data_IF_677305342934
#
_entry.id   IF_677305342934
#
_cell.length_a   1.000
_cell.length_b   1.000
_cell.length_c   1.000
_cell.angle_alpha   90.00
_cell.angle_beta   90.00
_cell.angle_gamma   90.00
#
_symmetry.space_group_name_H-M   'P 1'
#
loop_
_entity.id
_entity.type
_entity.pdbx_description
1 polymer ?
#
# COMPACT_ATOMS: atom_id res chain seq x y z
N UNK A 1 -10.18 0.10 -5.37
CA UNK A 1 -11.42 0.41 -5.24
C UNK A 1 -11.30 2.03 -5.05
N UNK A 2 -12.57 2.70 -4.81
CA UNK A 2 -12.88 4.20 -5.10
C UNK A 2 -14.02 4.26 -4.28
N UNK A 3 -13.70 5.76 -3.84
CA UNK A 3 -14.84 6.27 -2.79
C UNK A 3 -15.94 6.95 -3.66
N UNK A 4 -17.24 6.23 -3.01
CA UNK A 4 -18.57 6.49 -3.67
C UNK A 4 -19.34 7.53 -2.97
N UNK A 5 -18.92 7.56 -1.59
CA UNK A 5 -19.66 8.95 -0.75
C UNK A 5 -18.55 8.83 0.55
N UNK A 6 -17.30 9.46 0.24
CA UNK A 6 -16.82 9.92 1.90
C UNK A 6 -17.42 10.17 3.02
N UNK A 7 -18.79 10.73 2.79
CA UNK A 7 -19.54 10.88 4.13
C UNK A 7 -19.67 10.42 5.04
N UNK A 8 -20.09 9.14 4.13
CA UNK A 8 -20.53 7.67 4.67
C UNK A 8 -19.82 6.44 4.51
N UNK A 9 -18.74 6.88 3.97
CA UNK A 9 -17.35 6.05 3.99
C UNK A 9 -18.04 5.22 2.84
N UNK A 10 -18.58 5.28 2.13
CA UNK A 10 -18.96 4.18 1.27
C UNK A 10 -17.86 3.87 -0.15
N UNK A 11 -17.35 2.78 -0.01
CA UNK A 11 -16.34 2.43 -1.34
C UNK A 11 -16.91 1.01 -2.08
N UNK A 12 -16.54 1.17 -4.04
CA UNK A 12 -16.67 0.35 -4.62
C UNK A 12 -15.69 -0.15 -5.26
N UNK A 13 -15.57 -1.70 -4.99
CA UNK A 13 -13.93 -2.15 -5.54
C UNK A 13 -14.47 -2.29 -6.91
N UNK A 14 -12.85 -1.86 -7.42
CA UNK A 14 -12.90 -2.67 -9.07
C UNK A 14 -12.21 -3.34 -8.74
N UNK A 15 -13.38 -4.44 -8.82
CA UNK A 15 -12.25 -6.04 -8.91
C UNK A 15 -11.61 -6.54 -9.99
N UNK A 16 -11.91 -5.77 -11.28
CA UNK A 16 -11.33 -5.81 -12.29
C UNK A 16 -9.76 -5.47 -12.72
N UNK A 17 -9.64 -5.11 -11.81
CA UNK A 17 -7.84 -4.06 -11.31
C UNK A 17 -7.03 -5.82 -10.51
N UNK A 18 -8.19 -6.23 -9.58
CA UNK A 18 -7.08 -7.13 -9.17
C UNK A 18 -6.65 -8.51 -10.28
N UNK A 19 -7.69 -8.64 -10.99
CA UNK A 19 -7.84 -9.72 -12.14
C UNK A 19 -6.98 -9.54 -13.29
N UNK A 20 -6.67 -7.77 -13.47
CA UNK A 20 -5.34 -7.66 -14.44
C UNK A 20 -4.49 -7.67 -13.80
N UNK A 21 -4.06 -7.20 -12.80
CA UNK A 21 -2.32 -7.75 -11.51
C UNK A 21 -2.75 -9.28 -11.87
N UNK A 22 -3.20 -9.88 -11.41
CA UNK A 22 -3.17 -11.54 -11.62
C UNK A 22 -2.79 -11.99 -13.16
N UNK A 23 -3.50 -11.54 -14.39
CA UNK A 23 -3.35 -12.07 -15.64
C UNK A 23 -1.86 -11.04 -15.88
N UNK A 24 -1.29 -10.00 -15.31
CA UNK A 24 -0.25 -9.62 -15.23
C UNK A 24 0.80 -10.35 -14.71
N UNK A 25 0.89 -10.99 -14.18
CA UNK A 25 2.37 -11.44 -13.77
C UNK A 25 2.77 -13.04 -14.20
N UNK A 26 1.89 -13.61 -15.17
CA UNK A 26 2.01 -14.77 -16.01
C UNK A 26 2.52 -13.90 -17.51
N UNK A 27 2.70 -12.82 -17.64
CA UNK A 27 3.39 -11.97 -19.06
C UNK A 27 4.53 -11.90 -18.98
N UNK A 28 4.82 -11.83 -17.72
CA UNK A 28 6.33 -11.06 -17.30
C UNK A 28 7.52 -12.19 -17.13
N UNK A 29 8.40 -11.90 -17.82
CA UNK A 29 9.66 -12.79 -17.94
C UNK A 29 10.63 -12.40 -16.45
N UNK A 30 11.26 -13.34 -15.51
CA UNK A 30 12.05 -13.41 -14.63
C UNK A 30 13.46 -13.10 -15.29
N UNK A 31 13.48 -11.99 -14.23
CA UNK A 31 14.85 -11.46 -14.76
C UNK A 31 15.74 -11.16 -13.25
N UNK A 32 17.21 -11.14 -13.53
CA UNK A 32 18.30 -10.11 -12.60
C UNK A 32 18.03 -8.96 -12.72
N UNK A 33 18.16 -8.63 -11.60
CA UNK A 33 18.04 -6.62 -11.56
C UNK A 33 18.90 -6.34 -10.18
N UNK A 34 19.38 -5.49 -10.73
CA UNK A 34 20.82 -4.85 -10.12
C UNK A 34 21.46 -3.33 -9.71
N UNK A 35 21.57 -3.07 -8.44
CA UNK A 35 21.90 -1.94 -8.17
C UNK A 35 23.31 -1.62 -7.13
N UNK A 36 24.11 -1.40 -7.75
CA UNK A 36 25.25 -1.18 -6.96
C UNK A 36 25.61 -2.95 -6.76
N UNK A 37 25.82 -3.14 -4.85
CA UNK A 37 25.90 -4.39 -4.59
C UNK A 37 25.10 -5.69 -3.97
N UNK A 38 23.79 -4.44 -4.84
CA UNK A 38 22.36 -5.51 -4.36
C UNK A 38 21.83 -6.05 -5.63
N UNK A 39 21.00 -7.25 -5.74
CA UNK A 39 20.71 -8.25 -6.69
C UNK A 39 19.65 -8.72 -6.45
N UNK A 40 18.33 -8.52 -7.14
CA UNK A 40 17.34 -9.49 -6.67
C UNK A 40 16.93 -10.22 -8.48
N UNK A 41 16.06 -11.08 -8.05
CA UNK A 41 15.87 -12.02 -9.10
C UNK A 41 14.19 -12.26 -9.15
N UNK A 42 13.53 -11.25 -10.16
CA UNK A 42 11.91 -10.80 -9.92
C UNK A 42 11.76 -11.05 -11.63
N UNK A 43 10.22 -11.07 -11.51
CA UNK A 43 9.18 -10.68 -12.78
C UNK A 43 8.79 -9.41 -12.78
N UNK A 44 8.45 -8.43 -11.78
CA UNK A 44 7.70 -7.32 -11.55
C UNK A 44 8.85 -5.94 -11.64
N UNK A 45 8.52 -5.13 -12.53
CA UNK A 45 9.37 -3.84 -12.42
C UNK A 45 9.27 -2.88 -11.46
N UNK A 46 10.46 -2.51 -10.72
CA UNK A 46 10.17 -1.55 -9.89
C UNK A 46 9.98 0.01 -9.99
N UNK A 47 8.92 0.90 -9.50
CA UNK A 47 8.31 1.98 -9.76
C UNK A 47 10.15 2.95 -9.78
N UNK A 48 10.18 4.21 -10.68
CA UNK A 48 10.59 4.98 -10.81
C UNK A 48 10.72 6.29 -11.35
N UNK A 49 11.54 7.51 -11.43
CA UNK A 49 11.17 8.61 -11.57
C UNK A 49 10.63 9.10 -10.43
N UNK A 50 10.95 9.03 -9.57
CA UNK A 50 10.29 9.71 -8.06
C UNK A 50 9.99 11.39 -8.06
N UNK A 51 11.73 12.14 -8.72
CA UNK A 51 11.99 13.53 -8.65
C UNK A 51 10.59 14.37 -9.23
N UNK A 52 9.98 13.61 -10.39
CA UNK A 52 9.46 13.72 -11.32
C UNK A 52 7.95 13.48 -11.03
N UNK A 53 7.65 12.51 -10.02
CA UNK A 53 6.67 12.10 -9.46
C UNK A 53 6.75 13.33 -8.22
N UNK A 54 7.12 14.06 -7.88
CA UNK A 54 6.92 14.71 -6.76
C UNK A 54 7.22 13.86 -5.46
N UNK A 55 7.50 12.70 -5.24
CA UNK A 55 7.49 11.80 -4.36
C UNK A 55 8.98 11.64 -3.49
N UNK A 56 8.96 11.84 -2.31
CA UNK A 56 10.18 11.93 -1.63
C UNK A 56 10.63 9.90 -1.07
N UNK A 57 11.94 9.75 -1.11
CA UNK A 57 11.91 8.42 -1.66
C UNK A 57 13.50 7.75 -0.40
N UNK A 58 12.69 7.17 0.83
CA UNK A 58 14.58 7.05 1.51
C UNK A 58 15.55 5.69 1.00
N UNK A 59 16.35 5.76 0.49
CA UNK A 59 16.81 4.17 0.35
C UNK A 59 16.86 3.40 1.50
N UNK A 60 15.95 2.37 1.35
CA UNK A 60 16.02 1.67 0.55
C UNK A 60 14.49 1.05 0.44
N UNK A 61 13.40 2.26 -0.39
CA UNK A 61 12.03 1.47 -0.45
C UNK A 61 11.89 1.40 -1.60
N UNK A 62 11.28 0.50 -1.71
CA UNK A 62 10.98 -0.29 -2.81
C UNK A 62 9.24 -0.31 -3.00
N UNK A 63 8.63 0.35 -4.26
CA UNK A 63 7.47 0.31 -4.77
C UNK A 63 7.54 -0.76 -5.77
N UNK A 64 6.94 -1.12 -6.42
CA UNK A 64 6.51 -2.21 -7.32
C UNK A 64 6.01 -1.49 -8.19
N UNK A 65 6.29 -1.22 -10.06
CA UNK A 65 5.47 -1.02 -11.25
C UNK A 65 4.05 -1.06 -10.86
N UNK A 66 3.30 -0.08 -11.55
CA UNK A 66 1.58 -0.50 -11.11
C UNK A 66 1.47 -0.36 -9.56
N UNK A 67 1.94 0.29 -9.08
CA UNK A 67 1.54 0.83 -7.68
C UNK A 67 1.59 2.36 -7.64
N UNK A 68 0.47 3.40 -7.49
CA UNK A 68 0.17 4.61 -7.60
C UNK A 68 0.81 5.15 -6.33
N UNK A 69 1.07 6.27 -6.15
CA UNK A 69 2.01 6.87 -5.25
C UNK A 69 1.83 8.66 -5.83
N UNK A 70 0.65 9.64 -4.80
CA UNK A 70 0.80 10.66 -4.92
C UNK A 70 2.06 11.42 -5.12
N UNK A 71 2.33 12.59 -5.91
CA UNK A 71 2.78 13.81 -4.85
C UNK A 71 2.88 14.19 -3.47
N UNK A 72 4.13 14.34 -3.13
CA UNK A 72 4.09 14.92 -1.44
C UNK A 72 4.01 13.88 -0.83
N UNK A 73 3.92 12.18 -1.37
CA UNK A 73 4.20 11.50 -0.25
C UNK A 73 5.70 11.03 0.30
N UNK A 74 5.35 10.28 0.98
CA UNK A 74 6.99 9.97 1.87
C UNK A 74 7.26 8.30 1.86
N UNK A 75 8.11 7.73 1.51
CA UNK A 75 8.20 6.52 1.20
C UNK A 75 9.50 6.61 2.00
N UNK A 76 10.00 6.00 3.12
CA UNK A 76 11.10 5.71 4.42
C UNK A 76 11.54 4.13 3.77
N UNK A 77 12.24 3.70 4.44
CA UNK A 77 12.41 1.94 3.82
C UNK A 77 11.69 1.44 4.44
N UNK A 78 10.94 1.51 3.02
CA UNK A 78 9.25 0.26 2.66
C UNK A 78 9.13 -0.39 1.92
N UNK A 79 8.17 -1.19 1.98
CA UNK A 79 7.61 -2.03 0.77
C UNK A 79 6.25 -1.05 0.32
N UNK A 80 5.86 -0.60 -1.27
CA UNK A 80 4.61 -0.83 -1.44
C UNK A 80 4.47 -1.48 -2.74
N UNK A 81 3.47 -2.85 -2.47
CA UNK A 81 2.91 -3.66 -3.20
C UNK A 81 1.92 -2.87 -4.86
N UNK A 82 2.33 -3.89 -5.95
CA UNK A 82 1.27 -3.06 -7.51
C UNK A 82 0.23 -3.53 -6.96
N UNK A 83 -0.49 -2.68 -7.62
CA UNK A 83 -1.79 -1.84 -7.11
C UNK A 83 -2.29 -0.77 -6.37
N UNK A 84 -1.56 -0.79 -5.45
CA UNK A 84 -1.52 -0.01 -4.09
C UNK A 84 -1.84 1.72 -4.46
N UNK A 85 -2.73 2.18 -3.24
CA UNK A 85 -2.57 3.35 -3.56
C UNK A 85 -2.28 4.17 -2.81
N UNK A 86 -1.48 4.87 -2.64
CA UNK A 86 -0.93 5.56 -1.77
C UNK A 86 -0.94 7.48 -2.32
N UNK A 87 -2.49 7.85 -1.10
CA UNK A 87 -2.50 9.43 -1.45
C UNK A 87 -1.38 10.84 -1.06
N UNK A 88 -1.44 12.00 -1.54
CA UNK A 88 -0.71 13.13 -1.07
C UNK A 88 -0.10 13.30 0.38
N UNK A 89 1.01 13.56 1.03
CA UNK A 89 0.85 13.77 2.59
C UNK A 89 0.87 12.57 3.01
N UNK A 90 1.11 11.13 2.52
CA UNK A 90 1.47 10.49 3.70
C UNK A 90 2.61 9.41 3.48
N UNK A 91 3.06 9.49 4.71
CA UNK A 91 4.39 8.14 5.02
C UNK A 91 4.17 7.28 5.30
N UNK A 92 4.97 6.53 4.80
CA UNK A 92 4.99 5.04 4.80
C UNK A 92 6.15 4.95 5.54
N UNK A 93 6.14 4.61 6.52
CA UNK A 93 7.63 4.73 7.52
C UNK A 93 8.66 3.54 7.70
N UNK A 94 9.56 3.11 8.29
CA UNK A 94 10.37 2.49 8.28
C UNK A 94 9.92 0.91 8.31
N UNK A 95 10.25 0.54 7.28
CA UNK A 95 9.83 -1.24 7.38
C UNK A 95 8.21 -1.92 7.06
N UNK A 96 7.50 -0.48 7.47
CA UNK A 96 6.17 -0.45 6.83
C UNK A 96 6.08 -0.74 5.48
N UNK A 97 4.98 -1.94 5.07
CA UNK A 97 4.55 -2.42 4.04
C UNK A 97 2.76 -1.96 3.42
N UNK A 98 2.69 -1.67 2.40
CA UNK A 98 1.59 -1.62 1.35
C UNK A 98 1.24 -2.89 0.92
N UNK A 99 0.28 -3.00 1.16
CA UNK A 99 -0.27 -4.78 0.07
C UNK A 99 -1.08 -4.46 -0.99
N UNK A 100 -0.91 -5.48 -1.80
CA UNK A 100 -1.17 -5.19 -3.40
C UNK A 100 -3.05 -4.79 -3.34
N UNK A 101 -3.06 -3.60 -3.87
CA UNK A 101 -4.22 -3.07 -4.11
C UNK A 101 -4.94 -2.39 -2.90
N UNK A 102 -3.88 -2.42 -1.68
CA UNK A 102 -4.76 -0.89 -0.40
C UNK A 102 -4.90 -0.08 -0.91
N UNK A 103 -5.19 0.79 0.16
CA UNK A 103 -5.88 1.96 -0.74
C UNK A 103 -5.27 3.00 0.85
N UNK A 104 -4.99 4.20 0.66
CA UNK A 104 -3.81 4.61 2.01
C UNK A 104 -4.45 5.95 1.53
N UNK A 105 -5.65 6.52 2.42
CA UNK A 105 -5.46 8.14 1.86
C UNK A 105 -4.91 9.17 1.99
N UNK A 106 -4.99 10.48 2.46
CA UNK A 106 -4.38 11.42 2.41
C UNK A 106 -3.89 11.50 3.66
N UNK A 107 -2.50 12.35 3.94
CA UNK A 107 -2.29 12.77 5.17
C UNK A 107 -2.39 11.02 6.37
N UNK A 108 -1.88 10.04 5.88
CA UNK A 108 -2.16 9.27 6.48
C UNK A 108 -0.73 9.18 7.00
N UNK A 109 -0.26 8.45 8.50
CA UNK A 109 0.83 8.28 8.90
C UNK A 109 1.23 6.39 9.20
N UNK A 110 1.55 5.75 8.29
CA UNK A 110 1.46 4.70 8.64
C UNK A 110 2.66 4.36 9.20
N UNK A 111 3.06 4.55 11.11
CA UNK A 111 4.22 4.18 11.60
C UNK A 111 5.12 3.08 11.06
N UNK A 112 6.71 3.05 11.75
CA UNK A 112 7.21 1.91 12.00
C UNK A 112 7.09 0.73 11.89
N UNK A 113 6.96 -0.50 10.55
CA UNK A 113 6.83 -1.63 11.04
C UNK A 113 4.99 -2.14 11.03
N UNK A 114 4.29 -0.93 10.58
CA UNK A 114 3.45 -1.51 9.86
C UNK A 114 2.76 -2.47 8.76
N UNK A 115 1.82 -3.23 8.95
CA UNK A 115 1.88 -4.04 7.85
C UNK A 115 0.43 -3.94 7.49
N UNK A 116 0.22 -3.45 6.08
CA UNK A 116 -1.28 -3.46 5.45
C UNK A 116 -1.61 -4.81 4.43
N UNK A 117 -2.08 -4.87 4.85
CA UNK A 117 -2.53 -6.66 3.92
C UNK A 117 -2.81 -6.06 2.46
N UNK A 118 -2.42 -7.35 1.55
CA UNK A 118 -3.07 -7.34 0.39
C UNK A 118 -4.09 -7.91 0.12
N UNK A 119 -4.80 -8.05 -1.25
CA UNK A 119 -5.49 -9.38 -2.13
C UNK A 119 -5.03 -10.26 -2.59
N UNK A 120 -3.74 -10.20 -3.03
CA UNK A 120 -2.88 -11.55 -4.08
C UNK A 120 -2.47 -12.90 -3.42
N UNK A 121 -2.53 -12.32 -2.15
CA UNK A 121 -1.83 -13.42 -1.02
C UNK A 121 -2.19 -13.29 0.64
N UNK A 122 -2.83 -14.26 0.89
CA UNK A 122 -4.01 -14.92 0.08
C UNK A 122 -4.94 -14.30 -0.45
N UNK A 123 -5.65 -15.09 -1.35
CA UNK A 123 -6.84 -14.00 -2.08
C UNK A 123 -8.05 -13.58 -1.40
N UNK A 124 -7.65 -12.45 -1.24
CA UNK A 124 -8.78 -11.79 -0.66
C UNK A 124 -9.77 -10.97 -1.98
N UNK A 125 -11.35 -10.63 -1.28
CA UNK A 125 -12.15 -10.08 -2.59
C UNK A 125 -11.92 -8.53 -2.53
N UNK A 126 -12.17 -7.80 -0.57
CA UNK A 126 -11.82 -6.39 -0.69
C UNK A 126 -10.43 -6.03 -0.45
N UNK A 127 -9.64 -5.13 -0.61
CA UNK A 127 -8.36 -4.11 -0.39
C UNK A 127 -9.16 -3.64 0.93
N UNK A 128 -7.71 -3.41 1.62
CA UNK A 128 -7.69 -2.51 2.86
C UNK A 128 -7.89 -1.15 2.81
N UNK A 129 -8.36 -0.55 3.41
CA UNK A 129 -9.00 0.73 3.05
C UNK A 129 -8.54 1.64 4.59
N UNK A 130 -7.45 2.64 4.60
CA UNK A 130 -7.46 3.18 5.24
C UNK A 130 -7.41 4.99 5.18
N UNK A 131 -8.64 5.82 5.09
CA UNK A 131 -8.87 7.04 5.11
C UNK A 131 -8.14 8.03 5.45
N UNK A 132 -8.33 9.45 5.28
CA UNK A 132 -7.41 10.06 5.48
C UNK A 132 -7.27 10.41 6.74
N UNK A 133 -6.13 10.92 7.12
CA UNK A 133 -5.85 11.64 8.18
C UNK A 133 -5.45 10.48 9.64
N UNK A 134 -5.20 9.33 9.02
CA UNK A 134 -5.34 8.31 9.93
C UNK A 134 -3.94 8.24 10.49
N UNK A 135 -3.65 7.89 11.78
CA UNK A 135 -2.31 7.13 12.64
C UNK A 135 -2.28 6.38 12.78
N UNK A 136 -1.63 5.17 12.49
CA UNK A 136 -1.60 3.58 12.37
C UNK A 136 -0.42 4.14 12.93
N UNK A 137 -0.10 3.28 14.46
CA UNK A 137 0.98 2.89 15.65
C UNK A 137 1.94 1.90 15.03
N UNK A 138 3.20 2.33 15.81
CA UNK A 138 4.04 0.92 15.06
C UNK A 138 3.79 -0.66 14.90
N UNK A 139 4.43 -1.28 13.99
CA UNK A 139 3.57 -2.64 14.31
C UNK A 139 2.12 -3.17 14.11
N UNK A 140 1.64 -2.29 13.79
CA UNK A 140 -0.16 -2.38 13.77
C UNK A 140 0.30 -3.17 12.79
N UNK A 141 -1.06 -4.39 12.69
CA UNK A 141 -1.70 -5.10 11.81
C UNK A 141 -3.12 -4.56 10.96
N UNK A 142 -3.44 -3.84 9.57
CA UNK A 142 -4.40 -4.33 8.89
C UNK A 142 -4.49 -4.84 8.08
N UNK A 143 -5.48 -5.67 7.90
CA UNK A 143 -5.91 -7.17 7.33
C UNK A 143 -7.42 -7.48 6.61
N UNK A 144 -7.26 -8.64 5.81
CA UNK A 144 -8.56 -8.88 5.20
C UNK A 144 -9.38 -7.50 5.10
N UNK A 145 -9.40 -6.77 3.92
CA UNK A 145 -10.24 -5.88 3.32
C UNK A 145 -10.65 -5.07 4.42
N UNK A 146 -10.40 -4.90 5.80
CA UNK A 146 -10.75 -3.77 7.17
C UNK A 146 -10.50 -2.59 6.41
N UNK A 147 -11.86 -2.50 7.01
CA UNK A 147 -11.37 -0.78 6.75
C UNK A 147 -11.48 0.67 8.04
N UNK A 148 -10.62 1.33 7.87
CA UNK A 148 -10.27 1.97 8.99
C UNK A 148 -10.61 3.74 8.70
N UNK A 149 -11.38 3.90 8.83
CA UNK A 149 -12.43 5.16 8.99
C UNK A 149 -11.34 6.49 8.75
N UNK A 150 -11.73 7.48 8.44
CA UNK A 150 -10.96 8.99 8.90
C UNK A 150 -10.63 9.09 10.11
N UNK A 151 -9.28 9.86 10.07
CA UNK A 151 -9.25 10.96 11.59
C UNK A 151 -8.74 9.25 12.64
N UNK A 152 -8.86 8.42 12.09
CA UNK A 152 -8.71 7.21 13.47
C UNK A 152 -7.38 7.02 13.26
N UNK A 153 -6.85 6.56 15.09
CA UNK A 153 -6.06 6.25 15.72
C UNK A 153 -5.53 5.18 16.14
N UNK A 154 -4.93 4.26 15.52
CA UNK A 154 -4.46 3.07 16.35
C UNK A 154 -3.13 2.80 17.24
N UNK A 155 -3.50 2.68 18.17
CA UNK A 155 -2.45 2.30 19.08
C UNK A 155 -1.15 0.94 18.38
N UNK A 156 -0.19 1.46 18.87
CA UNK A 156 0.64 0.42 18.33
C UNK A 156 0.60 -0.87 18.64
N UNK A 157 1.54 -1.51 17.75
CA UNK A 157 0.74 -3.37 18.02
C UNK A 157 -1.06 -3.43 18.29
N UNK A 158 -1.74 -2.61 17.70
CA UNK A 158 -2.98 -2.94 16.77
C UNK A 158 -3.14 -4.18 16.10
N UNK A 159 -4.02 -4.80 16.10
CA UNK A 159 -4.06 -5.89 15.10
C UNK A 159 -5.96 -5.84 14.56
N UNK A 160 -5.97 -5.43 13.11
CA UNK A 160 -7.40 -5.37 12.84
C UNK A 160 -7.60 -6.07 11.40
N UNK A 161 -8.76 -7.20 11.38
CA UNK A 161 -9.22 -8.03 10.78
C UNK A 161 -10.50 -7.55 10.43
N UNK A 162 -10.65 -8.19 8.96
CA UNK A 162 -12.24 -8.30 8.90
C UNK A 162 -13.65 -8.12 9.72
N UNK A 163 -12.88 -8.80 10.75
CA UNK A 163 -14.14 -10.03 11.29
C UNK A 163 -13.47 -9.00 13.00
N UNK A 164 -12.80 -8.04 12.91
CA UNK A 164 -13.15 -6.93 14.11
C UNK A 164 -14.06 -6.56 14.81
N UNK A 165 -14.82 -6.26 15.45
CA UNK A 165 -15.65 -5.95 15.85
C UNK A 165 -15.61 -4.54 16.74
N UNK A 166 -15.69 -3.37 16.53
CA UNK A 166 -15.89 -2.40 17.15
C UNK A 166 -16.81 -1.70 17.51
#
# INVERSE_FOLDING_TARGET
AEPIDLENSKWQVNEWVKKAIIMYFPIQTMRTMTAGELEWYDKMELKRGYEELGVRVVPHAVARYGAYIAPGAILVPSYVNIGAYVDSGTMVDTWATVGSCAQIGKNVHLSGGVGIGGVLEPVQASPVIIEDNCFIGSRSIVVEGAHVCREAVLGSNTVITGSTHI
#
